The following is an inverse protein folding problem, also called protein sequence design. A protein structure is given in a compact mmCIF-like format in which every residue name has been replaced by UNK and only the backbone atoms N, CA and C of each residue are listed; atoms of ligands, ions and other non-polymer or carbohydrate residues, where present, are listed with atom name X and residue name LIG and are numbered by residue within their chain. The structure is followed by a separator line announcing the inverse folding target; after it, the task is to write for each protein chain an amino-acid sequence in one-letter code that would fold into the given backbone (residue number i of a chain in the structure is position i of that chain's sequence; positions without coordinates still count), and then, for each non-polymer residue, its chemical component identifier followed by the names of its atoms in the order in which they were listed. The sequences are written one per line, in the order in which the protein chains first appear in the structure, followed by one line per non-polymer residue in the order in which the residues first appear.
data_IF_400446104669
#
_entry.id   IF_400446104669
#
_cell.length_a   1.000
_cell.length_b   1.000
_cell.length_c   1.000
_cell.angle_alpha   90.00
_cell.angle_beta   90.00
_cell.angle_gamma   90.00
#
_symmetry.space_group_name_H-M   'P 1'
#
loop_
_entity.id
_entity.type
_entity.pdbx_description
1 polymer ?
#
# COMPACT_ATOMS: atom_id res chain seq x y z
N UNK A 1 23.94 38.73 15.66
CA UNK A 1 22.62 37.75 14.93
C UNK A 1 23.27 37.43 13.68
N UNK A 2 23.53 38.37 13.19
CA UNK A 2 24.02 37.78 11.69
C UNK A 2 24.54 36.68 10.98
N UNK A 3 25.93 36.21 12.01
CA UNK A 3 26.55 35.29 12.14
C UNK A 3 26.44 34.02 12.54
N UNK A 4 25.00 34.01 13.54
CA UNK A 4 24.63 32.43 13.89
C UNK A 4 23.53 32.17 13.26
N UNK A 5 22.60 33.08 12.85
CA UNK A 5 21.37 32.56 11.57
C UNK A 5 22.64 31.77 10.50
N UNK A 6 23.75 32.49 10.04
CA UNK A 6 24.84 31.60 8.70
C UNK A 6 25.37 30.41 9.76
N UNK A 7 25.54 30.37 10.53
CA UNK A 7 26.12 28.96 11.25
C UNK A 7 25.01 27.78 11.03
N UNK A 8 23.44 28.40 11.87
CA UNK A 8 22.33 27.55 11.50
C UNK A 8 21.90 26.93 10.46
N UNK A 9 22.02 27.79 9.74
CA UNK A 9 21.67 27.56 8.13
C UNK A 9 22.70 26.56 7.37
N UNK A 10 23.61 25.92 7.46
CA UNK A 10 24.67 25.55 7.39
C UNK A 10 25.13 24.45 8.12
N UNK A 11 24.45 24.31 9.35
CA UNK A 11 24.44 22.76 9.86
C UNK A 11 23.31 22.29 9.81
N UNK A 12 22.17 23.43 9.17
CA UNK A 12 20.71 22.54 8.91
C UNK A 12 21.13 21.94 7.30
N UNK A 13 22.02 22.97 6.11
CA UNK A 13 22.00 22.40 5.10
C UNK A 13 23.20 20.93 5.37
N UNK A 14 23.89 21.10 5.82
CA UNK A 14 25.17 20.01 6.31
C UNK A 14 23.80 19.02 6.87
N UNK A 15 22.56 18.82 7.69
CA UNK A 15 22.25 17.96 8.04
C UNK A 15 21.05 17.12 7.20
N UNK A 16 20.68 18.38 6.14
CA UNK A 16 19.52 17.52 4.72
C UNK A 16 20.88 17.04 3.92
N UNK A 17 22.09 17.30 3.89
CA UNK A 17 23.01 16.11 2.93
C UNK A 17 22.87 14.83 2.75
N UNK A 18 23.57 15.27 4.58
CA UNK A 18 23.55 13.99 5.23
C UNK A 18 22.56 13.10 5.46
N UNK A 19 21.29 13.32 5.99
CA UNK A 19 19.78 12.45 5.63
C UNK A 19 20.01 12.18 4.09
N UNK A 20 20.22 13.06 3.45
CA UNK A 20 20.16 12.84 1.67
C UNK A 20 21.35 11.58 1.17
N UNK A 21 22.45 11.45 1.72
CA UNK A 21 23.39 10.79 1.51
C UNK A 21 23.10 8.91 2.38
N UNK A 22 22.76 9.32 3.76
CA UNK A 22 22.11 8.05 4.29
C UNK A 22 20.84 7.44 3.69
N UNK A 23 20.00 7.83 3.00
CA UNK A 23 19.09 7.26 2.06
C UNK A 23 19.43 6.58 0.98
N UNK A 24 20.34 7.40 0.27
CA UNK A 24 21.40 6.85 -1.24
C UNK A 24 22.06 6.02 -0.82
N UNK A 25 22.48 5.37 0.57
CA UNK A 25 23.87 4.46 0.59
C UNK A 25 22.85 3.32 1.12
N UNK A 26 21.83 3.47 1.84
CA UNK A 26 21.22 2.29 2.89
C UNK A 26 21.09 1.54 1.64
N UNK A 27 21.60 0.01 2.72
CA UNK A 27 21.57 -1.32 1.91
C UNK A 27 20.45 -2.20 2.37
N UNK A 28 19.34 -2.42 2.08
CA UNK A 28 18.47 -3.41 2.59
C UNK A 28 18.65 -4.73 2.26
N UNK A 29 18.39 -5.38 3.80
CA UNK A 29 19.15 -6.94 3.41
C UNK A 29 17.85 -7.56 2.20
N UNK A 30 18.48 -7.87 1.22
CA UNK A 30 17.68 -8.61 0.57
C UNK A 30 17.41 -10.45 0.61
N UNK A 31 17.75 -10.69 1.74
CA UNK A 31 17.59 -12.14 2.32
C UNK A 31 16.00 -12.16 3.07
N UNK A 32 15.21 -11.06 3.40
CA UNK A 32 13.71 -11.34 4.38
C UNK A 32 13.07 -10.04 3.71
N UNK A 33 11.81 -10.48 4.02
CA UNK A 33 10.90 -9.74 3.80
C UNK A 33 10.89 -8.60 4.27
N UNK A 34 10.82 -7.10 3.54
CA UNK A 34 11.05 -5.94 3.25
C UNK A 34 9.39 -5.29 3.75
N UNK A 35 9.31 -4.26 4.78
CA UNK A 35 8.05 -3.82 4.72
C UNK A 35 8.26 -2.27 4.54
N UNK A 36 7.90 -1.26 5.31
CA UNK A 36 7.89 -0.12 5.61
C UNK A 36 9.48 0.34 5.49
N UNK A 37 10.08 0.88 4.59
CA UNK A 37 11.56 0.99 4.00
C UNK A 37 12.14 2.00 5.53
N UNK A 38 13.45 1.94 6.04
CA UNK A 38 13.95 2.92 7.24
C UNK A 38 14.02 4.08 6.36
N UNK A 39 14.34 4.38 5.58
CA UNK A 39 14.65 5.82 5.03
C UNK A 39 13.00 6.43 4.64
N UNK A 40 11.96 5.79 4.45
CA UNK A 40 10.90 5.94 4.53
C UNK A 40 10.32 6.99 5.47
N UNK A 41 10.16 5.54 6.54
CA UNK A 41 9.93 6.24 8.50
C UNK A 41 11.16 7.52 8.96
N UNK A 42 12.47 7.53 8.21
CA UNK A 42 13.10 8.61 9.31
C UNK A 42 12.44 9.84 8.07
N UNK A 43 12.14 10.06 7.25
CA UNK A 43 11.61 10.89 6.76
C UNK A 43 9.85 11.39 7.03
N UNK A 44 9.41 10.26 7.62
CA UNK A 44 8.33 10.77 8.21
C UNK A 44 8.76 11.26 9.58
N UNK A 45 9.46 10.99 10.23
CA UNK A 45 9.98 11.23 11.57
C UNK A 45 10.51 13.19 11.41
N UNK A 46 11.74 12.97 10.47
CA UNK A 46 11.69 14.27 10.05
C UNK A 46 11.46 15.46 9.79
N UNK A 47 9.84 15.02 9.17
CA UNK A 47 8.64 15.81 9.06
C UNK A 47 7.91 16.27 10.13
N UNK A 48 7.59 15.29 10.45
CA UNK A 48 6.88 15.27 11.83
C UNK A 48 7.72 16.63 13.00
N UNK A 49 8.86 16.22 13.06
CA UNK A 49 9.48 17.17 13.96
C UNK A 49 9.45 18.65 13.17
N UNK A 50 9.87 18.27 12.39
CA UNK A 50 9.48 19.93 11.48
C UNK A 50 8.82 20.79 11.52
N UNK A 51 7.78 20.16 10.67
CA UNK A 51 6.08 20.62 11.11
C UNK A 51 5.61 21.11 12.44
N UNK A 52 6.44 19.97 13.14
CA UNK A 52 5.77 20.85 14.86
C UNK A 52 7.12 21.98 15.23
N UNK A 53 7.57 22.12 14.48
CA UNK A 53 8.74 23.43 14.84
C UNK A 53 8.09 24.66 14.40
N UNK A 54 8.06 24.34 13.05
CA UNK A 54 8.04 25.32 12.28
C UNK A 54 6.57 25.16 11.55
N UNK A 55 5.50 24.99 11.79
CA UNK A 55 4.33 25.39 10.78
C UNK A 55 4.09 26.14 10.69
N UNK A 56 3.87 27.55 11.81
CA UNK A 56 3.43 28.53 11.48
C UNK A 56 4.95 29.60 11.35
N UNK A 57 6.26 29.41 10.80
CA UNK A 57 7.19 29.99 10.29
C UNK A 57 6.57 30.89 9.38
N UNK A 58 6.99 31.97 9.02
CA UNK A 58 7.07 33.28 8.39
C UNK A 58 7.78 33.10 6.80
N UNK A 59 9.20 32.25 7.79
CA UNK A 59 10.92 32.10 6.53
C UNK A 59 11.05 30.63 6.64
N UNK A 60 10.28 30.22 5.63
CA UNK A 60 10.71 28.46 5.52
C UNK A 60 10.64 27.75 4.34
N UNK A 61 11.17 29.04 3.50
CA UNK A 61 12.15 28.48 2.46
C UNK A 61 13.11 27.44 2.25
N UNK A 62 13.76 27.45 2.99
CA UNK A 62 14.98 26.89 2.96
C UNK A 62 14.72 24.97 3.56
N UNK A 63 13.24 25.00 4.39
CA UNK A 63 12.95 23.79 4.77
C UNK A 63 12.02 23.35 3.33
N UNK A 64 11.39 24.15 2.89
CA UNK A 64 10.80 23.51 2.03
C UNK A 64 11.50 22.84 0.86
N UNK A 65 12.79 23.72 0.56
CA UNK A 65 13.46 23.33 -0.63
C UNK A 65 14.50 21.79 0.12
N UNK A 66 14.46 22.11 1.46
CA UNK A 66 14.69 20.42 2.03
C UNK A 66 13.88 19.17 1.77
N UNK A 67 12.53 19.38 1.67
CA UNK A 67 11.43 19.17 1.56
C UNK A 67 11.40 18.24 0.10
N UNK A 68 11.63 19.43 -0.73
CA UNK A 68 11.41 18.58 -2.61
C UNK A 68 12.91 17.91 -3.01
N UNK A 69 14.09 17.96 -1.58
CA UNK A 69 15.08 17.25 -2.29
C UNK A 69 14.95 16.08 -1.28
N UNK A 70 14.62 15.75 -0.24
CA UNK A 70 14.23 14.87 0.65
C UNK A 70 13.25 13.72 -0.35
N UNK A 71 12.11 14.31 -0.49
CA UNK A 71 10.89 13.40 -0.95
C UNK A 71 11.15 13.16 -2.23
N UNK A 72 11.94 13.35 -2.91
CA UNK A 72 12.83 13.17 -4.30
C UNK A 72 13.64 12.03 -4.12
N UNK A 73 14.64 12.39 -3.50
CA UNK A 73 15.45 10.90 -3.12
C UNK A 73 14.68 9.85 -2.57
N UNK A 74 14.28 9.86 -1.43
CA UNK A 74 12.96 9.27 -1.08
C UNK A 74 12.23 7.89 -2.23
N UNK A 75 11.65 8.91 -3.22
CA UNK A 75 10.81 8.29 -3.74
C UNK A 75 11.83 7.32 -5.02
N UNK A 76 12.91 8.11 -5.31
CA UNK A 76 13.88 7.22 -6.02
C UNK A 76 14.69 6.19 -5.82
N UNK A 77 14.53 5.61 -4.25
CA UNK A 77 15.31 5.07 -3.73
C UNK A 77 14.07 3.56 -3.13
N UNK A 78 12.84 4.19 -2.78
CA UNK A 78 11.37 3.44 -2.99
C UNK A 78 12.29 2.26 -4.04
N UNK A 79 11.83 3.03 -5.55
CA UNK A 79 11.90 2.59 -6.45
C UNK A 79 13.05 1.83 -7.36
N UNK A 80 14.34 2.02 -6.53
CA UNK A 80 15.31 1.41 -6.99
C UNK A 80 15.25 0.09 -5.81
N UNK A 81 14.77 0.48 -4.56
CA UNK A 81 14.75 -0.64 -3.93
C UNK A 81 13.80 -1.67 -3.76
N UNK A 82 12.74 -1.63 -4.49
CA UNK A 82 11.44 -2.21 -4.70
C UNK A 82 12.04 -2.77 -6.56
N UNK A 83 13.22 -2.34 -7.30
CA UNK A 83 13.67 -3.08 -8.28
C UNK A 83 14.78 -4.02 -8.36
N UNK A 84 15.33 -4.01 -6.91
CA UNK A 84 16.48 -4.77 -6.75
C UNK A 84 16.14 -5.85 -5.56
N UNK A 85 15.29 -5.97 -4.98
CA UNK A 85 14.60 -6.90 -3.87
C UNK A 85 14.09 -7.63 -4.61
N UNK A 86 14.95 -9.01 -3.99
CA UNK A 86 14.71 -10.81 -4.68
C UNK A 86 13.61 -11.37 -3.70
N UNK A 87 13.37 -10.88 -2.44
CA UNK A 87 12.61 -11.47 -1.41
C UNK A 87 10.88 -11.21 -1.50
N UNK A 88 11.00 -9.76 -2.13
CA UNK A 88 9.69 -8.92 -2.18
C UNK A 88 9.36 -8.41 -3.20
N UNK A 89 7.72 -9.09 -3.69
CA UNK A 89 7.51 -8.36 -5.15
C UNK A 89 7.83 -7.18 -5.41
N UNK A 90 8.02 -6.42 -6.26
CA UNK A 90 8.29 -5.10 -6.78
C UNK A 90 6.60 -4.77 -6.51
N UNK A 91 5.37 -4.47 -6.70
CA UNK A 91 4.40 -4.38 -6.21
C UNK A 91 3.85 -4.18 -5.20
N UNK A 92 4.28 -4.91 -3.80
CA UNK A 92 4.29 -5.23 -2.62
C UNK A 92 5.27 -3.92 -1.98
N UNK A 93 6.46 -3.67 -2.64
CA UNK A 93 7.36 -2.90 -2.37
C UNK A 93 7.07 -1.75 -2.18
N UNK A 94 6.51 -1.29 -3.45
CA UNK A 94 5.86 0.06 -3.86
C UNK A 94 4.51 0.21 -3.14
N UNK A 95 3.73 -0.17 -3.43
CA UNK A 95 2.49 -0.54 -2.53
C UNK A 95 2.53 0.03 -0.80
N UNK A 96 3.42 -0.82 -0.34
CA UNK A 96 3.49 -0.12 0.99
C UNK A 96 4.19 1.12 1.21
N UNK A 97 4.98 1.42 0.95
CA UNK A 97 6.02 2.37 0.76
C UNK A 97 4.84 3.62 0.28
N UNK A 98 4.34 3.86 -0.99
CA UNK A 98 4.20 4.36 -1.40
C UNK A 98 2.53 4.93 -0.79
N UNK A 99 1.76 4.07 0.06
CA UNK A 99 0.48 4.18 0.46
C UNK A 99 1.18 4.93 2.35
N UNK A 100 1.93 4.55 2.70
CA UNK A 100 2.51 5.15 3.73
C UNK A 100 2.32 6.35 3.46
N UNK A 101 3.54 7.09 2.40
CA UNK A 101 4.27 8.05 1.94
C UNK A 101 2.50 9.15 1.50
N UNK A 102 2.04 8.44 0.96
CA UNK A 102 0.49 9.11 0.75
C UNK A 102 0.00 9.72 2.23
N UNK A 103 -0.24 8.86 3.27
CA UNK A 103 -0.45 8.63 4.59
C UNK A 103 0.13 9.49 5.18
N UNK A 104 1.07 9.99 5.27
CA UNK A 104 1.91 11.08 5.96
C UNK A 104 1.77 12.55 5.44
N UNK A 105 1.94 12.29 3.93
CA UNK A 105 1.74 13.50 3.50
C UNK A 105 -0.04 14.17 3.74
N UNK A 106 -0.59 13.31 3.74
CA UNK A 106 -2.03 13.92 4.03
C UNK A 106 -2.30 13.92 5.37
N UNK A 107 -1.46 13.35 6.08
CA UNK A 107 -2.14 13.99 7.69
C UNK A 107 -0.75 15.04 7.53
N UNK A 108 0.04 15.33 7.68
CA UNK A 108 0.62 16.23 7.82
C UNK A 108 0.41 17.85 6.78
N UNK A 109 -0.22 17.60 6.04
CA UNK A 109 -0.79 18.81 5.13
C UNK A 109 0.27 20.06 4.72
N UNK A 110 1.84 19.38 4.49
CA UNK A 110 2.54 20.06 4.15
C UNK A 110 2.59 21.06 2.38
N UNK A 111 2.00 21.91 2.59
CA UNK A 111 1.90 23.09 1.32
C UNK A 111 3.11 22.88 0.41
N UNK A 112 4.09 22.98 0.59
CA UNK A 112 4.61 22.81 -0.54
C UNK A 112 5.32 21.16 -1.34
N UNK A 113 4.33 20.30 -0.86
CA UNK A 113 4.48 18.74 -1.16
C UNK A 113 2.86 18.26 -1.63
N UNK A 114 2.65 19.28 -1.83
CA UNK A 114 0.82 18.91 -2.85
C UNK A 114 1.20 18.11 -3.92
N UNK A 115 1.97 18.51 -4.82
CA UNK A 115 2.11 17.74 -6.05
C UNK A 115 2.65 16.39 -5.46
N UNK A 116 3.80 16.04 -4.58
CA UNK A 116 4.71 15.03 -4.15
C UNK A 116 3.45 14.02 -3.69
N UNK A 117 2.31 14.53 -2.96
CA UNK A 117 1.06 13.95 -2.52
C UNK A 117 0.32 13.19 -3.43
N UNK A 118 0.23 13.87 -4.20
CA UNK A 118 -0.89 13.41 -5.88
C UNK A 118 -0.47 12.23 -6.18
N UNK A 119 1.44 12.54 -6.66
CA UNK A 119 2.36 11.64 -6.80
C UNK A 119 2.35 10.26 -6.49
N UNK A 120 2.34 10.20 -5.34
CA UNK A 120 2.43 9.30 -3.82
C UNK A 120 1.07 8.77 -3.72
N UNK A 121 0.18 9.23 -4.11
CA UNK A 121 -0.75 8.69 -4.10
C UNK A 121 -1.58 7.88 -5.36
N UNK A 122 -0.64 8.48 -6.65
CA UNK A 122 -1.33 8.30 -8.48
C UNK A 122 0.04 6.68 -8.13
N UNK A 123 0.98 6.60 -7.86
CA UNK A 123 2.07 5.70 -7.59
C UNK A 123 1.32 4.02 -6.84
N UNK A 124 0.88 4.97 -5.78
CA UNK A 124 0.55 3.87 -4.81
C UNK A 124 -0.99 3.27 -5.51
N UNK A 125 -2.36 3.62 -6.21
CA UNK A 125 -3.08 3.46 -7.00
C UNK A 125 -2.55 2.18 -7.92
N UNK A 126 -1.20 2.76 -8.88
CA UNK A 126 -0.59 1.89 -9.87
C UNK A 126 -0.16 0.71 -9.27
N UNK A 127 0.44 0.97 -8.14
CA UNK A 127 1.00 -0.59 -7.17
C UNK A 127 -0.08 -1.17 -7.10
N UNK A 128 -1.08 -0.74 -6.66
CA UNK A 128 -2.00 -1.70 -6.17
C UNK A 128 -2.98 -2.21 -7.31
N UNK A 129 -3.05 -2.08 -8.38
CA UNK A 129 -3.42 -2.92 -9.61
C UNK A 129 -2.51 -3.56 -10.15
N UNK A 130 -1.03 -3.20 -10.19
CA UNK A 130 -0.05 -4.21 -10.25
C UNK A 130 0.02 -5.35 -8.95
N UNK A 131 -0.37 -5.04 -8.21
CA UNK A 131 -0.44 -6.10 -6.98
C UNK A 131 -1.82 -7.25 -6.81
N UNK A 132 -2.54 -6.44 -7.14
CA UNK A 132 -4.10 -7.25 -7.53
C UNK A 132 -3.98 -8.01 -8.51
N UNK A 133 -2.90 -7.50 -9.84
CA UNK A 133 -3.24 -8.35 -11.38
C UNK A 133 -2.32 -9.44 -10.82
N UNK A 134 -0.59 -9.21 -10.25
CA UNK A 134 0.20 -10.18 -9.84
C UNK A 134 0.05 -11.10 -8.96
N UNK A 135 -0.30 -10.53 -7.43
CA UNK A 135 -0.49 -11.46 -6.74
C UNK A 135 -1.75 -12.13 -5.99
N UNK A 136 -2.88 -10.98 -6.48
CA UNK A 136 -4.55 -11.54 -6.09
C UNK A 136 -4.77 -12.16 -7.37
N UNK A 137 -4.46 -12.19 -8.44
CA UNK A 137 -5.13 -12.31 -10.05
C UNK A 137 -4.94 -13.44 -10.32
N UNK A 138 -3.87 -13.90 -9.92
CA UNK A 138 -3.40 -15.55 -10.11
C UNK A 138 -3.94 -16.72 -8.80
N UNK A 139 -4.25 -16.46 -7.85
CA UNK A 139 -4.48 -17.39 -6.84
C UNK A 139 -5.90 -17.08 -6.62
N UNK A 140 -6.75 -16.30 -6.70
CA UNK A 140 -7.71 -16.37 -6.58
C UNK A 140 -9.01 -15.66 -7.65
N UNK A 141 -8.96 -16.08 -9.04
CA UNK A 141 -8.72 -15.41 -10.35
C UNK A 141 -10.52 -16.18 -9.93
N UNK A 142 -10.74 -17.55 -10.41
CA UNK A 142 -12.57 -18.37 -9.99
C UNK A 142 -13.01 -17.82 -8.98
N UNK A 143 -12.86 -17.34 -7.86
CA UNK A 143 -13.73 -17.24 -6.85
C UNK A 143 -13.84 -15.61 -7.36
N UNK A 144 -12.86 -14.53 -7.71
CA UNK A 144 -13.70 -13.61 -8.83
C UNK A 144 -14.55 -13.31 -9.61
N UNK A 145 -14.48 -14.35 -10.37
CA UNK A 145 -15.41 -14.60 -11.53
C UNK A 145 -16.67 -14.41 -10.92
N UNK A 146 -16.30 -15.69 -9.92
CA UNK A 146 -17.68 -16.94 -9.27
C UNK A 146 -18.76 -15.79 -8.76
N UNK A 147 -17.99 -14.68 -8.01
CA UNK A 147 -18.75 -13.65 -6.67
C UNK A 147 -18.55 -12.30 -7.82
N UNK A 148 -18.28 -12.05 -8.77
CA UNK A 148 -18.54 -11.28 -9.92
C UNK A 148 -19.85 -11.61 -10.54
N UNK A 149 -20.13 -12.71 -10.98
CA UNK A 149 -21.23 -13.25 -11.07
C UNK A 149 -22.47 -13.34 -10.51
N UNK A 150 -22.13 -13.94 -9.68
CA UNK A 150 -23.08 -12.86 -8.02
C UNK A 150 -23.60 -11.72 -7.96
N UNK A 151 -22.75 -10.70 -7.77
CA UNK A 151 -23.02 -9.87 -7.69
C UNK A 151 -23.66 -8.87 -8.72
N UNK A 152 -23.78 -9.58 -10.00
CA UNK A 152 -24.40 -9.06 -11.04
C UNK A 152 -25.80 -9.72 -10.83
N UNK A 153 -25.81 -10.91 -10.60
CA UNK A 153 -27.29 -11.55 -10.41
C UNK A 153 -28.22 -10.84 -9.48
N UNK A 154 -27.09 -10.52 -8.23
CA UNK A 154 -28.14 -9.30 -7.52
C UNK A 154 -28.44 -8.06 -7.90
N UNK A 155 -27.90 -7.45 -8.71
CA UNK A 155 -28.16 -6.39 -9.37
C UNK A 155 -28.92 -6.36 -10.80
N UNK A 156 -29.08 -7.69 -11.13
CA UNK A 156 -30.09 -7.92 -12.04
C UNK A 156 -31.56 -8.17 -11.37
N UNK A 157 -31.58 -8.11 -9.75
CA UNK A 157 -32.75 -8.43 -8.87
C UNK A 157 -33.06 -9.51 -8.17
N UNK A 158 -32.25 -10.71 -8.91
CA UNK A 158 -32.21 -12.01 -7.83
C UNK A 158 -32.01 -11.39 -6.22
N UNK A 159 -32.68 -12.12 -5.27
CA UNK A 159 -32.37 -11.94 -3.97
C UNK A 159 -31.19 -12.98 -3.82
N UNK A 160 -30.78 -12.08 -2.91
CA UNK A 160 -29.09 -12.76 -2.34
C UNK A 160 -29.65 -13.92 -1.48
N UNK A 161 -30.88 -13.84 -0.84
CA UNK A 161 -30.75 -16.04 -0.44
C UNK A 161 -31.15 -16.95 -1.99
N UNK A 162 -31.57 -16.33 -2.63
CA UNK A 162 -32.31 -17.51 -3.79
C UNK A 162 -30.96 -17.46 -5.03
N UNK A 163 -29.88 -16.86 -5.00
CA UNK A 163 -28.70 -16.69 -5.88
C UNK A 163 -28.48 -18.00 -5.49
N UNK A 164 -27.98 -19.15 -4.62
CA UNK A 164 -27.49 -20.18 -4.21
C UNK A 164 -28.46 -21.12 -4.96
N UNK A 165 -29.90 -20.83 -5.40
CA UNK A 165 -30.03 -22.02 -5.83
C UNK A 165 -29.73 -21.79 -7.89
N UNK A 166 -29.51 -21.25 -8.13
CA UNK A 166 -29.04 -21.38 -9.54
C UNK A 166 -27.73 -21.97 -9.65
N UNK A 167 -27.94 -22.79 -10.66
CA UNK A 167 -26.65 -24.13 -10.99
C UNK A 167 -25.41 -23.65 -11.09
N UNK A 168 -25.11 -22.30 -11.62
CA UNK A 168 -24.13 -21.62 -12.26
C UNK A 168 -23.11 -20.90 -11.19
N UNK A 169 -24.11 -20.70 -9.83
CA UNK A 169 -23.85 -20.35 -8.59
C UNK A 169 -24.27 -20.78 -6.98
N UNK A 170 -24.22 -22.49 -7.70
CA UNK A 170 -24.61 -23.12 -6.25
C UNK A 170 -23.97 -23.38 -5.17
N UNK A 171 -23.99 -23.92 -3.89
CA UNK A 171 -23.41 -23.70 -2.76
C UNK A 171 -22.01 -24.98 -3.63
N UNK A 172 -22.48 -26.38 -4.31
CA UNK A 172 -21.22 -27.08 -4.61
C UNK A 172 -20.88 -26.27 -5.84
N UNK A 173 -20.47 -25.65 -6.76
CA UNK A 173 -19.88 -24.82 -7.54
C UNK A 173 -18.66 -23.44 -6.48
N UNK A 174 -19.74 -23.28 -5.86
CA UNK A 174 -18.78 -22.51 -4.60
C UNK A 174 -17.59 -22.97 -3.81
N UNK A 175 -18.04 -24.25 -3.45
CA UNK A 175 -17.22 -25.42 -2.68
C UNK A 175 -15.97 -25.85 -3.89
N UNK A 176 -16.08 -26.09 -4.98
CA UNK A 176 -15.48 -26.04 -6.22
C UNK A 176 -14.49 -25.85 -6.22
N UNK A 177 -15.03 -24.27 -6.87
CA UNK A 177 -13.78 -22.96 -6.81
C UNK A 177 -12.90 -22.42 -5.35
N UNK A 178 -13.59 -22.96 -3.70
CA UNK A 178 -12.61 -22.23 -2.86
C UNK A 178 -11.72 -24.15 -2.73
N UNK A 179 -11.75 -25.12 -2.79
CA UNK A 179 -11.13 -26.00 -3.01
C UNK A 179 -9.56 -25.84 -4.16
N UNK A 180 -9.65 -25.04 -4.95
CA UNK A 180 -8.80 -25.11 -6.10
C UNK A 180 -7.05 -24.24 -5.61
N UNK A 181 -8.03 -23.93 -4.20
CA UNK A 181 -6.37 -22.83 -3.89
C UNK A 181 -6.02 -23.27 -2.90
N UNK A 182 -4.49 -24.07 -2.85
CA UNK A 182 -4.26 -24.81 -1.60
C UNK A 182 -3.05 -23.15 -0.63
N UNK A 183 -3.64 -23.77 0.61
CA UNK A 183 -3.16 -22.97 1.70
C UNK A 183 -2.09 -22.11 1.57
N UNK A 184 -0.85 -22.81 0.76
CA UNK A 184 0.32 -21.77 0.98
C UNK A 184 0.52 -20.44 0.09
N UNK A 185 -0.63 -20.47 -1.04
CA UNK A 185 -0.26 -19.57 -2.01
C UNK A 185 -1.36 -18.48 -1.29
N UNK A 186 -2.46 -18.34 -0.55
CA UNK A 186 -2.85 -17.92 0.58
C UNK A 186 -2.66 -17.23 1.32
N UNK A 187 -1.65 -17.94 2.36
CA UNK A 187 -1.00 -17.84 3.26
C UNK A 187 0.35 -16.47 2.67
N UNK A 188 0.40 -16.54 1.39
CA UNK A 188 1.78 -15.57 0.92
C UNK A 188 1.28 -14.58 0.63
N UNK A 189 -0.30 -14.45 0.60
CA UNK A 189 -0.73 -12.92 0.01
C UNK A 189 -1.82 -12.52 1.08
N UNK A 190 -2.32 -13.03 2.11
CA UNK A 190 -3.13 -12.85 3.32
C UNK A 190 -2.59 -11.45 3.95
N UNK A 191 -1.21 -11.37 4.10
CA UNK A 191 -0.53 -10.15 4.70
C UNK A 191 -1.02 -8.85 4.25
N UNK A 192 -1.39 -8.63 2.73
CA UNK A 192 -1.77 -7.53 1.66
C UNK A 192 -3.21 -6.88 2.61
N UNK A 193 -3.26 -5.53 2.91
CA UNK A 193 -4.32 -5.04 2.88
C UNK A 193 -5.97 -5.38 1.95
N UNK A 194 -5.15 -5.26 1.56
CA UNK A 194 -6.54 -5.59 -0.52
C UNK A 194 -6.75 -6.95 -0.37
N UNK A 195 -6.35 -7.74 -0.27
CA UNK A 195 -6.40 -9.59 0.31
C UNK A 195 -7.55 -9.58 1.74
N UNK A 196 -7.09 -8.69 2.72
CA UNK A 196 -7.63 -9.10 3.90
C UNK A 196 -8.82 -8.10 3.17
N UNK A 197 -9.62 -7.03 2.45
CA UNK A 197 -10.80 -6.57 1.88
C UNK A 197 -11.00 -7.26 1.22
N UNK A 198 -11.04 -7.98 0.21
CA UNK A 198 -11.63 -8.95 -0.45
C UNK A 198 -11.86 -10.41 -0.05
N UNK A 199 -10.96 -10.75 0.74
CA UNK A 199 -11.62 -11.96 1.67
C UNK A 199 -12.65 -11.86 2.48
N UNK A 200 -12.90 -10.79 3.51
CA UNK A 200 -14.00 -9.90 3.76
C UNK A 200 -15.32 -9.54 2.74
N UNK A 201 -15.16 -9.15 1.83
CA UNK A 201 -15.80 -8.90 0.76
C UNK A 201 -16.87 -10.29 0.13
N UNK A 202 -15.81 -11.43 0.27
CA UNK A 202 -16.26 -12.49 -0.56
C UNK A 202 -16.75 -13.09 0.95
N UNK A 203 -16.74 -13.37 2.23
CA UNK A 203 -17.26 -13.76 3.51
C UNK A 203 -18.53 -13.02 3.62
N UNK A 204 -18.92 -11.61 3.29
CA UNK A 204 -20.24 -10.81 3.37
C UNK A 204 -20.79 -11.51 2.22
N UNK A 205 -20.66 -11.85 0.92
CA UNK A 205 -21.26 -12.30 0.02
C UNK A 205 -21.72 -14.05 0.32
N UNK A 206 -20.80 -14.53 0.94
CA UNK A 206 -21.25 -16.21 1.67
C UNK A 206 -22.07 -15.89 2.41
N UNK A 207 -21.92 -15.16 3.88
CA UNK A 207 -23.01 -14.86 4.45
C UNK A 207 -24.34 -14.82 3.80
N UNK A 208 -24.80 -13.63 3.04
CA UNK A 208 -25.78 -13.34 2.55
C UNK A 208 -26.41 -13.96 1.55
N UNK A 209 -25.87 -14.87 0.72
CA UNK A 209 -26.19 -15.54 -0.72
C UNK A 209 -26.25 -17.28 -0.30
N UNK A 210 -24.92 -17.57 0.72
CA UNK A 210 -25.41 -19.00 1.11
C UNK A 210 -25.76 -19.28 2.51
N UNK A 211 -27.30 -18.45 3.41
CA UNK A 211 -27.13 -19.00 4.35
C UNK A 211 -26.97 -20.00 5.10
N UNK A 212 -26.85 -20.51 6.35
CA UNK A 212 -26.51 -21.94 6.75
C UNK A 212 -25.93 -22.87 5.72
N UNK A 213 -25.02 -22.67 5.15
CA UNK A 213 -24.11 -23.02 4.03
C UNK A 213 -23.09 -23.59 5.41
N UNK A 214 -22.75 -23.27 6.27
CA UNK A 214 -21.36 -23.70 7.03
C UNK A 214 -19.83 -23.61 5.90
N UNK A 215 -20.42 -22.66 4.87
CA UNK A 215 -19.35 -22.63 3.76
C UNK A 215 -18.06 -21.34 4.50
N UNK A 216 -16.84 -21.47 5.14
CA UNK A 216 -16.00 -20.68 5.36
C UNK A 216 -15.02 -20.74 4.30
N UNK A 217 -14.31 -19.90 4.17
CA UNK A 217 -13.25 -20.02 3.38
C UNK A 217 -11.94 -20.66 3.74
N UNK A 218 -11.86 -21.01 4.06
CA UNK A 218 -10.91 -22.01 4.58
C UNK A 218 -9.96 -22.76 3.65
N UNK A 219 -8.92 -22.25 3.63
CA UNK A 219 -8.02 -22.66 2.12
C UNK A 219 -7.07 -23.76 3.03
N UNK A 220 -7.01 -25.31 2.55
CA UNK A 220 -6.49 -26.01 2.84
C UNK A 220 -5.08 -26.21 2.36
#
# INVERSE_FOLDING_TARGET
LGNCLIVVKRLFDKFIANLKKQIEEVRIQKNKRCGILPFVAKFEEFAEISEGIFKSAERRTDLDRAYHQLIKVVFDNVERVAAEHVKSPRAVVTLENYHHLFRVLSRLKISCLENERRDAKQKYNVSLDAYVREMLGRPMEKLNIFFEGVQERITAGVKAEEVGYQLAFSKQELRKCIKEYPSKEVKEAHEGIKFIQQYKHFEDLISRCYPGSMITLEFT
#
